data_IF_704737070745
#
_entry.id   IF_704737070745
#
_cell.length_a   1.000
_cell.length_b   1.000
_cell.length_c   1.000
_cell.angle_alpha   90.00
_cell.angle_beta   90.00
_cell.angle_gamma   90.00
#
_symmetry.space_group_name_H-M   'P 1'
#
loop_
_entity.id
_entity.type
_entity.pdbx_description
1 polymer ?
#
# COMPACT_ATOMS: atom_id res chain seq x y z
N UNK A 1 26.60 -4.93 -25.69
CA UNK A 1 25.07 -4.76 -24.74
C UNK A 1 24.67 -3.07 -25.08
N UNK A 2 23.35 -3.24 -25.20
CA UNK A 2 22.12 -1.79 -25.40
C UNK A 2 21.74 -1.90 -24.19
N UNK A 3 21.04 -0.77 -23.80
CA UNK A 3 20.07 -0.63 -23.08
C UNK A 3 19.15 -0.20 -23.88
N UNK A 4 17.78 -0.71 -22.73
CA UNK A 4 16.02 -0.71 -23.58
C UNK A 4 15.87 0.67 -23.43
N UNK A 5 15.16 1.08 -24.17
CA UNK A 5 14.96 2.81 -24.42
C UNK A 5 13.61 2.88 -23.30
N UNK A 6 13.00 1.52 -23.87
CA UNK A 6 11.78 1.82 -22.31
C UNK A 6 11.86 1.36 -20.61
N UNK A 7 12.70 0.57 -20.58
CA UNK A 7 12.87 -0.39 -19.21
C UNK A 7 14.70 0.11 -18.89
N UNK A 8 15.26 0.64 -19.68
CA UNK A 8 16.75 0.91 -19.13
C UNK A 8 17.33 -0.01 -19.12
N UNK A 9 16.89 -1.69 -18.81
CA UNK A 9 17.55 -1.92 -18.40
C UNK A 9 18.49 -2.85 -19.48
N UNK A 10 20.06 -3.57 -19.31
CA UNK A 10 20.58 -4.05 -19.90
C UNK A 10 20.41 -5.39 -20.75
N UNK A 11 20.57 -4.90 -22.19
CA UNK A 11 19.77 -6.54 -22.55
C UNK A 11 21.14 -7.06 -23.88
N UNK A 12 20.67 -8.01 -24.50
CA UNK A 12 21.38 -8.53 -25.34
C UNK A 12 20.69 -8.59 -26.42
N UNK A 13 21.23 -8.69 -27.57
CA UNK A 13 20.68 -8.69 -29.28
C UNK A 13 19.67 -9.43 -29.55
N UNK A 14 18.15 -8.80 -30.26
CA UNK A 14 16.97 -9.31 -30.12
C UNK A 14 16.05 -8.21 -31.00
N UNK A 15 14.64 -9.24 -31.13
CA UNK A 15 13.79 -8.75 -31.52
C UNK A 15 12.88 -7.33 -30.75
N UNK A 16 13.05 -8.14 -29.26
CA UNK A 16 12.45 -7.95 -28.48
C UNK A 16 13.32 -7.65 -26.87
N UNK A 17 12.90 -7.12 -26.29
CA UNK A 17 13.38 -6.76 -24.96
C UNK A 17 13.13 -7.90 -23.78
N UNK A 18 14.49 -8.39 -23.30
CA UNK A 18 14.16 -9.89 -22.60
C UNK A 18 13.43 -9.66 -21.07
N UNK A 19 13.63 -8.38 -20.62
CA UNK A 19 12.98 -7.86 -18.84
C UNK A 19 11.52 -7.38 -19.85
N UNK A 20 11.23 -6.06 -20.69
CA UNK A 20 9.48 -5.48 -20.70
C UNK A 20 9.09 -5.93 -21.45
N UNK A 21 9.80 -6.88 -22.58
CA UNK A 21 9.34 -7.06 -24.23
C UNK A 21 9.18 -5.76 -25.01
N UNK A 22 9.92 -4.82 -25.08
CA UNK A 22 9.24 -3.82 -25.76
C UNK A 22 10.03 -4.37 -27.19
N UNK A 23 10.28 -3.45 -27.96
CA UNK A 23 10.47 -4.25 -29.56
C UNK A 23 11.63 -3.31 -29.38
N UNK A 24 12.61 -3.71 -29.82
CA UNK A 24 14.08 -3.12 -30.44
C UNK A 24 14.61 -3.28 -31.92
N UNK A 25 13.45 -3.18 -32.42
CA UNK A 25 13.38 -3.63 -34.19
C UNK A 25 13.37 -1.85 -34.53
N UNK A 26 14.25 -1.39 -35.50
CA UNK A 26 14.66 0.07 -35.80
C UNK A 26 12.87 0.25 -37.00
N UNK A 27 12.58 1.56 -36.54
CA UNK A 27 11.41 1.86 -37.14
C UNK A 27 11.52 3.17 -38.31
N UNK A 28 11.00 2.77 -39.35
CA UNK A 28 11.32 3.56 -40.61
C UNK A 28 9.80 4.87 -40.69
N UNK A 29 9.97 6.10 -41.01
CA UNK A 29 9.07 6.81 -40.60
C UNK A 29 8.35 6.59 -42.29
N UNK A 30 6.86 6.05 -42.01
CA UNK A 30 6.22 6.53 -42.70
C UNK A 30 5.69 7.40 -43.94
N UNK A 31 5.80 8.79 -43.41
CA UNK A 31 6.03 10.11 -44.12
C UNK A 31 7.15 10.95 -44.70
N UNK A 32 8.28 10.13 -44.01
CA UNK A 32 9.80 10.90 -45.03
C UNK A 32 10.64 9.46 -44.94
N UNK A 33 10.17 8.52 -44.87
CA UNK A 33 11.22 7.49 -45.28
C UNK A 33 12.75 6.85 -44.35
N UNK A 34 12.54 8.05 -43.18
CA UNK A 34 13.84 7.92 -42.21
C UNK A 34 13.82 6.71 -41.53
N UNK A 35 15.00 5.95 -41.63
CA UNK A 35 15.25 5.22 -40.39
C UNK A 35 15.41 5.85 -39.01
N UNK A 36 14.76 5.46 -37.80
CA UNK A 36 14.64 5.59 -36.43
C UNK A 36 15.27 4.99 -35.56
N UNK A 37 16.14 4.88 -34.30
CA UNK A 37 16.47 3.95 -33.14
C UNK A 37 15.25 3.93 -32.46
N UNK A 38 15.31 2.21 -32.14
CA UNK A 38 13.91 2.10 -31.03
C UNK A 38 13.89 3.02 -30.01
N UNK A 39 12.85 3.14 -30.05
CA UNK A 39 11.78 4.22 -28.83
C UNK A 39 12.03 5.36 -29.14
N UNK A 40 12.42 5.99 -30.12
CA UNK A 40 11.34 6.95 -30.98
C UNK A 40 9.96 7.26 -31.22
N UNK A 41 9.16 7.67 -30.42
CA UNK A 41 7.69 8.47 -30.23
C UNK A 41 7.73 9.16 -32.24
N UNK A 42 8.33 10.24 -31.92
CA UNK A 42 8.30 11.01 -33.23
C UNK A 42 9.55 11.15 -34.40
N UNK A 43 9.38 11.36 -35.40
CA UNK A 43 9.88 11.90 -36.41
C UNK A 43 11.06 13.20 -35.84
N UNK A 44 12.32 13.10 -35.78
CA UNK A 44 12.67 14.13 -36.09
C UNK A 44 13.10 14.93 -37.49
N UNK A 45 12.87 14.03 -38.38
CA UNK A 45 13.14 15.38 -39.74
C UNK A 45 11.92 15.84 -39.77
N UNK A 46 10.56 14.93 -39.97
CA UNK A 46 9.41 15.75 -40.20
C UNK A 46 8.37 15.48 -39.14
N UNK A 47 8.54 15.11 -38.03
CA UNK A 47 7.77 15.65 -37.01
C UNK A 47 6.70 14.88 -36.61
N UNK A 48 6.36 13.96 -37.79
CA UNK A 48 5.21 12.82 -37.93
C UNK A 48 5.55 12.03 -36.59
N UNK A 49 3.97 11.39 -36.18
CA UNK A 49 4.05 10.08 -35.20
C UNK A 49 4.74 9.11 -35.85
N UNK A 50 5.26 8.02 -35.81
CA UNK A 50 6.10 7.16 -36.01
C UNK A 50 5.66 5.66 -35.42
N UNK A 51 5.66 5.86 -33.74
CA UNK A 51 4.81 4.70 -33.18
C UNK A 51 4.35 5.24 -32.14
N UNK A 52 2.79 4.72 -32.01
CA UNK A 52 2.18 5.27 -30.52
C UNK A 52 3.46 5.27 -29.20
N UNK A 53 2.81 6.05 -28.40
CA UNK A 53 3.42 5.78 -27.09
C UNK A 53 2.61 4.59 -26.55
N UNK A 54 3.52 3.21 -27.08
CA UNK A 54 3.29 2.18 -26.11
C UNK A 54 3.83 3.33 -24.61
N UNK A 55 2.55 3.82 -23.94
CA UNK A 55 2.56 4.06 -22.77
C UNK A 55 2.63 2.58 -22.05
N UNK A 56 4.00 3.08 -21.13
CA UNK A 56 4.59 1.99 -20.39
C UNK A 56 3.40 0.92 -19.86
N UNK A 57 2.96 -0.08 -20.34
CA UNK A 57 2.29 -0.75 -19.74
C UNK A 57 2.51 -1.01 -18.02
N UNK A 58 1.01 -0.38 -17.88
CA UNK A 58 1.43 -0.27 -15.89
C UNK A 58 1.33 -1.66 -15.83
N UNK A 59 1.48 -2.84 -16.21
CA UNK A 59 1.28 -4.48 -15.57
C UNK A 59 2.25 -4.99 -15.75
N UNK A 60 3.59 -4.47 -15.86
CA UNK A 60 4.68 -5.57 -15.61
C UNK A 60 4.73 -4.59 -14.09
N UNK A 61 4.08 -5.71 -13.18
CA UNK A 61 4.72 -5.70 -11.62
C UNK A 61 6.15 -6.40 -12.23
N UNK A 62 6.90 -5.32 -11.62
CA UNK A 62 8.55 -5.97 -11.42
C UNK A 62 8.85 -6.77 -10.87
N UNK A 63 9.60 -7.78 -11.42
CA UNK A 63 9.52 -9.43 -10.39
C UNK A 63 10.00 -8.79 -8.95
N UNK A 64 10.47 -8.06 -8.91
CA UNK A 64 10.70 -7.87 -7.53
C UNK A 64 9.76 -7.35 -6.42
N UNK A 65 8.43 -6.87 -7.16
CA UNK A 65 7.45 -6.66 -6.35
C UNK A 65 6.75 -7.32 -6.37
N UNK A 66 6.80 -8.85 -7.31
CA UNK A 66 6.10 -9.76 -7.43
C UNK A 66 6.77 -10.85 -6.37
N UNK A 67 7.56 -10.73 -6.06
CA UNK A 67 8.53 -11.24 -4.79
C UNK A 67 8.16 -11.29 -3.73
N UNK A 68 8.17 -9.67 -3.91
CA UNK A 68 8.00 -8.79 -2.31
C UNK A 68 6.42 -9.11 -1.74
N UNK A 69 5.39 -9.30 -2.58
CA UNK A 69 3.84 -9.52 -2.94
C UNK A 69 3.72 -10.91 -2.01
N UNK A 70 3.88 -11.64 -2.88
CA UNK A 70 4.45 -13.31 -2.21
C UNK A 70 5.19 -13.56 -0.74
N UNK A 71 5.53 -13.20 -0.46
CA UNK A 71 6.14 -13.39 1.13
C UNK A 71 5.46 -12.05 1.98
N UNK A 72 5.04 -11.29 1.13
CA UNK A 72 4.17 -10.06 2.57
C UNK A 72 2.79 -10.79 2.74
N UNK A 73 1.88 -11.16 1.69
CA UNK A 73 1.09 -12.37 2.25
C UNK A 73 1.21 -13.23 2.61
N UNK A 74 2.13 -14.12 2.25
CA UNK A 74 2.44 -15.49 3.44
C UNK A 74 2.66 -14.89 5.44
N UNK A 75 3.70 -13.94 4.70
CA UNK A 75 3.78 -13.10 6.25
C UNK A 75 2.74 -12.67 7.20
N UNK A 76 2.11 -11.91 6.45
CA UNK A 76 0.78 -11.12 7.24
C UNK A 76 -0.08 -12.38 7.62
N UNK A 77 -0.35 -13.24 6.46
CA UNK A 77 -1.58 -14.39 6.66
C UNK A 77 -1.47 -15.11 7.94
N UNK A 78 -0.02 -15.50 8.30
CA UNK A 78 0.57 -15.94 9.27
C UNK A 78 0.51 -15.47 10.18
N UNK A 79 1.02 -14.45 10.30
CA UNK A 79 0.94 -13.35 11.88
C UNK A 79 -0.22 -13.07 12.15
N UNK A 80 -1.28 -12.29 11.22
CA UNK A 80 -2.92 -12.99 11.73
C UNK A 80 -3.51 -13.88 12.04
N UNK A 81 -2.50 -15.18 11.68
CA UNK A 81 -3.46 -16.34 12.32
C UNK A 81 -2.87 -16.95 13.53
N UNK A 82 -1.74 -16.07 13.57
CA UNK A 82 -1.08 -16.54 14.92
C UNK A 82 -1.40 -15.49 16.03
N UNK A 83 -1.71 -14.11 16.27
CA UNK A 83 -2.75 -13.18 16.79
C UNK A 83 -4.36 -13.68 17.19
N UNK A 84 -4.69 -14.41 15.88
CA UNK A 84 -6.27 -15.12 16.46
C UNK A 84 -5.89 -16.27 17.15
N UNK A 85 -4.51 -17.33 17.08
CA UNK A 85 -4.58 -18.33 17.89
C UNK A 85 -4.19 -17.92 19.44
N UNK A 86 -3.74 -16.47 19.45
CA UNK A 86 -2.97 -16.14 20.83
C UNK A 86 -4.01 -15.21 21.43
N UNK A 87 -5.01 -14.74 20.46
CA UNK A 87 -5.99 -13.62 21.43
C UNK A 87 -6.58 -14.46 22.47
N UNK A 88 -7.25 -15.82 22.71
CA UNK A 88 -7.81 -16.45 23.39
C UNK A 88 -7.17 -16.48 24.81
N UNK A 89 -6.11 -16.40 24.50
CA UNK A 89 -4.73 -16.56 25.78
C UNK A 89 -4.36 -15.51 26.32
N UNK A 90 -4.23 -14.11 25.37
CA UNK A 90 -3.47 -12.99 25.64
C UNK A 90 -4.24 -11.81 25.03
N UNK A 91 -5.75 -11.93 25.25
CA UNK A 91 -7.22 -11.05 24.60
C UNK A 91 -6.85 -9.78 26.10
N UNK A 92 -7.07 -8.67 25.69
CA UNK A 92 -7.43 -7.67 26.79
C UNK A 92 -8.43 -8.20 27.77
N UNK A 93 -8.27 -8.74 28.96
CA UNK A 93 -9.52 -8.87 29.66
C UNK A 93 -9.64 -7.11 30.30
N UNK A 94 -11.10 -6.86 29.82
CA UNK A 94 -11.26 -5.56 30.63
C UNK A 94 -11.02 -4.14 30.36
N UNK A 95 -11.96 -3.62 29.19
CA UNK A 95 -12.67 -2.81 29.50
C UNK A 95 -14.33 -2.92 28.95
N UNK A 96 -14.36 -3.74 29.25
CA UNK A 96 -16.32 -3.52 29.81
C UNK A 96 -16.37 -3.12 30.78
N UNK A 97 -16.55 -1.99 30.94
CA UNK A 97 -17.85 -1.06 31.25
C UNK A 97 -18.41 -2.26 32.30
N UNK A 98 -18.16 -1.98 33.60
CA UNK A 98 -19.32 -2.78 34.58
C UNK A 98 -19.17 -1.64 35.79
N UNK A 99 -19.94 -0.62 35.71
CA UNK A 99 -20.50 0.14 36.70
C UNK A 99 -21.13 -0.83 38.03
N UNK A 100 -20.42 -1.42 38.36
CA UNK A 100 -20.52 -2.18 40.06
C UNK A 100 -20.86 -0.97 41.07
N UNK A 101 -21.91 -0.34 40.92
CA UNK A 101 -23.25 0.09 42.31
C UNK A 101 -22.29 -0.05 43.57
N UNK A 102 -21.50 0.44 44.17
CA UNK A 102 -21.26 0.40 45.51
C UNK A 102 -23.00 -0.26 46.23
N UNK A 103 -22.23 -1.50 46.97
CA UNK A 103 -23.44 -2.25 47.61
C UNK A 103 -23.12 -1.84 48.61
N UNK A 104 -23.83 -1.94 49.87
CA UNK A 104 -23.84 -0.97 50.88
C UNK A 104 -22.81 -1.67 52.20
N UNK A 105 -21.90 -0.80 52.57
CA UNK A 105 -21.32 -1.27 54.16
C UNK A 105 -21.88 -0.01 54.79
N UNK A 106 -22.04 -1.21 55.96
CA UNK A 106 -22.93 -0.37 57.33
C UNK A 106 -21.32 0.36 57.94
N UNK A 107 -21.11 1.07 57.81
CA UNK A 107 -20.30 2.26 59.02
C UNK A 107 -20.91 3.86 59.12
N UNK A 108 -21.35 3.52 60.55
CA UNK A 108 -22.04 4.04 61.20
C UNK A 108 -21.16 5.34 61.23
N UNK A 109 -21.26 6.68 60.32
CA UNK A 109 -21.61 7.69 60.50
C UNK A 109 -22.12 8.53 59.75
N UNK A 110 -23.65 8.72 59.57
CA UNK A 110 -24.74 9.16 58.85
C UNK A 110 -23.93 10.83 58.30
N UNK A 111 -23.72 11.10 57.26
CA UNK A 111 -23.40 11.85 56.61
C UNK A 111 -24.62 13.00 56.50
N UNK A 112 -23.55 13.93 57.64
CA UNK A 112 -25.13 14.97 57.76
C UNK A 112 -25.42 15.11 56.24
N UNK A 113 -26.48 15.94 55.87
CA UNK A 113 -27.01 16.30 54.86
C UNK A 113 -27.07 17.66 54.38
N UNK A 114 -25.85 17.94 54.77
CA UNK A 114 -25.13 19.49 54.47
C UNK A 114 -27.03 20.53 53.38
N UNK A 115 -26.98 19.82 52.16
CA UNK A 115 -28.02 20.51 50.63
C UNK A 115 -29.24 20.44 51.43
N UNK A 116 -29.72 19.80 52.47
CA UNK A 116 -31.05 19.90 53.17
C UNK A 116 -31.52 20.99 54.89
N UNK A 117 -29.77 21.78 55.19
CA UNK A 117 -30.15 22.28 56.09
C UNK A 117 -30.45 23.66 55.82
N UNK A 118 -31.63 24.37 55.50
CA UNK A 118 -32.02 25.39 55.59
C UNK A 118 -31.41 26.46 56.63
N UNK A 119 -30.72 28.24 56.13
CA UNK A 119 -29.58 28.63 56.56
C UNK A 119 -29.96 29.04 58.22
N UNK A 120 -30.71 28.79 58.80
CA UNK A 120 -31.77 29.21 60.17
C UNK A 120 -31.03 28.34 61.47
N UNK A 121 -30.22 27.11 61.13
CA UNK A 121 -29.82 25.82 62.03
C UNK A 121 -28.04 25.99 61.82
N UNK A 122 -27.30 27.19 61.39
CA UNK A 122 -26.25 26.98 61.34
C UNK A 122 -25.49 27.89 62.59
N UNK A 123 -26.26 28.83 63.22
CA UNK A 123 -25.55 29.52 64.07
C UNK A 123 -25.34 29.37 65.55
#
# INVERSE_FOLDING_TARGET
MMQCSACQATTQEGKYCSQCGASLQPLVCVACGEAHPPGTIYCTQCGVLIREPVGGSPEGIDNQTQRTIIWSVAGLGLTALILFLAWPVYGPEGRSSSERAPSPLATGVSSVDLSSMTPREAA
#
